data_IF_659072378444
#
_entry.id   IF_659072378444
#
_cell.length_a   1.000
_cell.length_b   1.000
_cell.length_c   1.000
_cell.angle_alpha   90.00
_cell.angle_beta   90.00
_cell.angle_gamma   90.00
#
_symmetry.space_group_name_H-M   'P 1'
#
loop_
_entity.id
_entity.type
_entity.pdbx_description
1 polymer ?
#
# COMPACT_ATOMS: atom_id res chain seq x y z
N UNK A 1 -39.66 8.96 -10.43
CA UNK A 1 -38.63 9.76 -9.25
C UNK A 1 -38.51 7.83 -9.04
N UNK A 2 -37.66 7.11 -9.53
CA UNK A 2 -37.33 5.55 -8.83
C UNK A 2 -36.19 5.72 -7.80
N UNK A 3 -35.54 6.76 -7.67
CA UNK A 3 -34.23 7.37 -7.11
C UNK A 3 -34.62 7.76 -5.78
N UNK A 4 -35.30 8.07 -5.47
CA UNK A 4 -35.58 9.07 -4.07
C UNK A 4 -36.11 7.97 -3.44
N UNK A 5 -37.38 7.28 -3.86
CA UNK A 5 -37.82 5.96 -3.06
C UNK A 5 -36.95 5.09 -2.68
N UNK A 6 -36.19 4.49 -3.26
CA UNK A 6 -34.91 3.45 -3.41
C UNK A 6 -33.80 4.41 -2.06
N UNK A 7 -33.71 5.61 -1.95
CA UNK A 7 -32.45 6.04 -1.20
C UNK A 7 -33.53 6.40 0.16
N UNK A 8 -34.51 6.97 0.10
CA UNK A 8 -35.74 6.47 1.13
C UNK A 8 -35.64 5.54 2.10
N UNK A 9 -36.32 4.17 0.85
CA UNK A 9 -36.27 3.08 1.43
C UNK A 9 -35.20 2.29 2.39
N UNK A 10 -33.68 2.76 1.99
CA UNK A 10 -32.96 2.20 2.64
C UNK A 10 -32.11 2.94 3.82
N UNK A 11 -32.68 3.96 3.90
CA UNK A 11 -32.63 4.70 5.70
C UNK A 11 -33.75 4.41 6.33
N UNK A 12 -34.78 4.40 5.86
CA UNK A 12 -36.23 3.62 6.21
C UNK A 12 -35.88 2.22 7.31
N UNK A 13 -35.33 1.49 6.72
CA UNK A 13 -35.07 0.32 6.62
C UNK A 13 -33.97 -0.17 7.65
N UNK A 14 -32.77 0.94 7.99
CA UNK A 14 -32.03 0.61 8.71
C UNK A 14 -32.17 1.01 10.48
N UNK A 15 -31.07 -0.11 10.76
CA UNK A 15 -31.69 0.61 12.47
C UNK A 15 -30.15 0.84 13.19
N UNK A 16 -30.56 2.05 13.25
CA UNK A 16 -29.50 3.23 13.67
C UNK A 16 -28.24 2.00 14.50
N UNK A 17 -28.96 1.39 15.60
CA UNK A 17 -27.70 0.83 16.46
C UNK A 17 -26.92 -0.38 15.77
N UNK A 18 -27.25 -1.28 15.25
CA UNK A 18 -26.32 -1.39 13.83
C UNK A 18 -25.82 -0.70 13.47
N UNK A 19 -26.00 0.34 12.74
CA UNK A 19 -25.24 1.06 12.30
C UNK A 19 -24.07 2.19 12.79
N UNK A 20 -24.28 2.13 14.37
CA UNK A 20 -23.62 2.25 15.11
C UNK A 20 -22.36 1.46 15.35
N UNK A 21 -22.92 -0.07 15.51
CA UNK A 21 -21.91 -0.97 16.04
C UNK A 21 -20.96 -1.32 14.84
N UNK A 22 -21.57 -1.35 13.66
CA UNK A 22 -20.79 -1.42 12.31
C UNK A 22 -19.61 -0.67 12.16
N UNK A 23 -19.82 0.93 12.40
CA UNK A 23 -19.15 2.08 12.28
C UNK A 23 -17.98 1.80 13.55
N UNK A 24 -18.30 1.47 14.73
CA UNK A 24 -17.34 1.34 15.67
C UNK A 24 -16.60 0.30 15.23
N UNK A 25 -16.97 -0.74 14.70
CA UNK A 25 -15.87 -1.75 14.25
C UNK A 25 -15.28 -1.85 13.61
N UNK A 26 -15.45 -0.81 12.33
CA UNK A 26 -14.97 -0.52 11.14
C UNK A 26 -13.62 0.15 11.75
N UNK A 27 -14.10 1.65 12.70
CA UNK A 27 -12.97 2.06 13.41
C UNK A 27 -11.82 1.67 13.89
N UNK A 28 -12.71 0.72 14.65
CA UNK A 28 -11.42 -0.51 15.61
C UNK A 28 -10.64 -0.58 14.35
N UNK A 29 -10.92 -1.97 13.08
CA UNK A 29 -10.38 -2.34 12.06
C UNK A 29 -9.40 -0.77 11.65
N UNK A 30 -9.69 -0.02 11.36
CA UNK A 30 -8.58 1.04 10.92
C UNK A 30 -7.68 2.01 11.78
N UNK A 31 -7.81 1.35 12.96
CA UNK A 31 -6.69 1.58 14.44
C UNK A 31 -5.94 0.75 14.40
N UNK A 32 -6.58 -0.26 14.32
CA UNK A 32 -5.25 -1.81 13.86
C UNK A 32 -4.10 -1.26 13.10
N UNK A 33 -4.62 -1.26 11.79
CA UNK A 33 -3.77 -1.06 10.50
C UNK A 33 -3.49 0.17 10.80
N UNK A 34 -3.75 0.89 11.67
CA UNK A 34 -2.25 2.15 11.83
C UNK A 34 -1.57 1.29 13.00
N UNK A 35 -1.63 0.75 13.62
CA UNK A 35 -1.10 0.40 14.96
C UNK A 35 0.14 -0.62 14.35
N UNK A 36 -0.35 -1.83 13.78
CA UNK A 36 0.54 -2.61 12.99
C UNK A 36 1.24 -2.12 11.77
N UNK A 37 0.89 -1.33 11.42
CA UNK A 37 1.46 -0.28 10.33
C UNK A 37 2.98 0.48 10.75
N UNK A 38 2.75 1.31 11.65
CA UNK A 38 3.72 2.23 12.49
C UNK A 38 4.65 1.14 13.24
N UNK A 39 3.85 -0.06 14.04
CA UNK A 39 5.16 -0.78 14.75
C UNK A 39 5.73 -1.59 13.75
N UNK A 40 5.28 -2.24 12.31
CA UNK A 40 6.31 -2.87 11.70
C UNK A 40 7.05 -1.88 10.95
N UNK A 41 6.57 -1.07 10.67
CA UNK A 41 7.54 0.61 9.72
C UNK A 41 8.97 0.85 10.79
N UNK A 42 8.34 0.97 12.22
CA UNK A 42 9.16 1.62 12.83
C UNK A 42 10.62 0.74 13.20
N UNK A 43 10.55 -0.97 13.00
CA UNK A 43 11.68 -2.01 13.09
C UNK A 43 12.47 -1.82 12.02
N UNK A 44 11.87 -1.24 11.07
CA UNK A 44 12.78 -1.29 9.55
C UNK A 44 14.04 -0.46 9.84
N UNK A 45 13.53 1.25 10.03
CA UNK A 45 14.57 2.28 9.78
C UNK A 45 14.48 3.54 9.24
N UNK A 46 15.17 3.86 8.46
CA UNK A 46 14.85 5.09 7.73
C UNK A 46 14.86 5.01 6.37
N UNK A 47 13.88 5.27 5.74
CA UNK A 47 13.68 4.42 4.36
C UNK A 47 13.01 6.08 3.67
N UNK A 48 13.12 5.87 2.60
CA UNK A 48 12.59 6.72 0.89
C UNK A 48 11.39 6.19 0.31
N UNK A 49 10.61 7.04 0.39
CA UNK A 49 9.00 6.25 -0.49
C UNK A 49 9.44 6.65 -1.87
N UNK A 50 8.94 5.72 -2.46
CA UNK A 50 9.06 6.26 -4.15
C UNK A 50 7.34 6.09 -4.79
N UNK A 51 6.60 7.00 -5.49
CA UNK A 51 5.57 6.28 -5.86
C UNK A 51 5.74 6.73 -7.43
N UNK A 52 4.93 6.36 -7.99
CA UNK A 52 4.67 6.20 -9.54
C UNK A 52 3.70 5.48 -10.20
N UNK A 53 3.70 5.21 -11.22
CA UNK A 53 2.68 4.18 -12.06
C UNK A 53 3.00 2.94 -12.07
N UNK A 54 1.93 2.21 -11.75
CA UNK A 54 1.73 0.84 -12.49
C UNK A 54 1.64 0.71 -13.84
N UNK A 55 2.20 1.16 -14.46
CA UNK A 55 1.60 0.78 -15.73
C UNK A 55 2.86 0.70 -16.71
N UNK A 56 3.94 1.47 -15.55
CA UNK A 56 5.65 1.83 -16.47
C UNK A 56 5.90 0.62 -17.11
N UNK A 57 6.14 0.69 -18.23
CA UNK A 57 6.79 -0.86 -18.57
C UNK A 57 8.68 -1.36 -18.31
N UNK A 58 9.07 -2.26 -18.48
CA UNK A 58 10.19 -2.28 -17.92
C UNK A 58 10.97 -1.84 -18.79
N UNK A 59 10.86 -1.62 -20.02
CA UNK A 59 11.91 -1.09 -21.12
C UNK A 59 11.61 0.34 -21.18
N UNK A 60 10.84 1.24 -20.31
CA UNK A 60 11.15 2.61 -19.81
C UNK A 60 12.24 3.17 -19.44
N UNK A 61 12.50 4.25 -19.94
CA UNK A 61 13.48 5.28 -19.38
C UNK A 61 13.59 5.37 -17.85
N UNK A 62 12.14 5.56 -17.74
CA UNK A 62 11.32 6.05 -16.08
C UNK A 62 11.67 4.76 -15.00
N UNK A 63 11.30 3.40 -15.78
CA UNK A 63 11.68 2.38 -14.74
C UNK A 63 13.17 2.31 -14.68
N UNK A 64 13.67 2.47 -15.63
CA UNK A 64 15.33 2.55 -15.01
C UNK A 64 15.70 3.54 -14.30
N UNK A 65 15.28 4.74 -14.74
CA UNK A 65 15.75 5.65 -13.47
C UNK A 65 15.08 5.67 -11.96
N UNK A 66 14.22 5.21 -11.59
CA UNK A 66 13.47 4.66 -10.34
C UNK A 66 14.19 3.52 -9.70
N UNK A 67 14.61 2.64 -10.51
CA UNK A 67 15.74 1.32 -10.45
C UNK A 67 17.24 1.93 -10.08
N UNK A 68 17.91 3.01 -10.70
CA UNK A 68 18.72 3.53 -10.38
C UNK A 68 18.75 4.27 -9.04
N UNK A 69 17.78 5.13 -8.96
CA UNK A 69 17.53 5.99 -7.50
C UNK A 69 17.62 5.13 -6.53
N UNK A 70 16.24 4.18 -6.32
CA UNK A 70 16.60 3.47 -5.37
C UNK A 70 17.53 2.33 -5.09
N UNK A 71 18.42 2.02 -5.92
CA UNK A 71 19.76 1.47 -5.95
C UNK A 71 20.79 2.64 -4.97
N UNK A 72 20.99 4.09 -5.74
CA UNK A 72 21.84 5.09 -4.86
C UNK A 72 20.92 5.43 -3.60
N UNK A 73 19.76 5.75 -3.23
CA UNK A 73 19.24 5.68 -1.73
C UNK A 73 19.91 4.06 -1.15
N UNK A 74 19.74 2.93 -1.51
CA UNK A 74 20.42 1.80 -0.54
C UNK A 74 21.82 2.39 -0.37
N UNK A 75 22.60 2.20 -1.45
CA UNK A 75 24.14 2.49 -1.15
C UNK A 75 24.39 3.70 -0.46
N UNK A 76 23.77 4.68 -0.09
CA UNK A 76 23.13 5.81 1.05
C UNK A 76 22.55 5.50 2.50
N UNK A 77 22.39 3.89 2.63
CA UNK A 77 22.15 3.72 3.64
C UNK A 77 20.89 3.68 4.08
N UNK A 78 19.68 3.94 2.91
CA UNK A 78 18.24 4.21 2.98
C UNK A 78 17.33 2.41 2.67
N UNK A 79 16.52 2.42 3.55
CA UNK A 79 15.65 1.36 2.86
C UNK A 79 14.69 1.72 1.80
N UNK A 80 13.74 1.28 0.95
CA UNK A 80 13.05 1.99 0.24
C UNK A 80 11.51 1.44 0.08
N UNK A 81 10.69 2.28 0.12
CA UNK A 81 9.17 1.96 0.21
C UNK A 81 8.39 2.30 -0.99
N UNK A 82 7.58 1.25 -1.19
CA UNK A 82 6.64 1.74 -2.70
C UNK A 82 5.53 1.04 -1.95
N UNK A 83 5.00 1.25 -2.53
CA UNK A 83 3.08 0.83 -3.04
C UNK A 83 3.07 -0.72 -3.48
N UNK A 84 4.07 -2.00 -3.85
CA UNK A 84 4.43 -2.93 -3.72
C UNK A 84 3.76 -3.80 -5.07
N UNK A 85 3.24 -2.70 -5.81
CA UNK A 85 2.98 -3.17 -7.19
C UNK A 85 3.56 -2.99 -8.10
N UNK A 86 3.28 -3.71 -9.40
CA UNK A 86 4.19 -3.04 -10.90
C UNK A 86 4.66 -1.80 -11.13
N UNK A 87 5.46 -1.48 -12.25
CA UNK A 87 5.59 -0.21 -12.81
C UNK A 87 7.10 -0.08 -11.95
N UNK A 88 6.73 1.55 -11.88
CA UNK A 88 7.42 2.15 -11.13
C UNK A 88 7.65 1.71 -9.60
N UNK A 89 7.19 0.89 -9.00
CA UNK A 89 6.85 0.36 -7.69
C UNK A 89 7.66 -0.62 -7.42
N UNK A 90 7.68 -1.62 -9.15
CA UNK A 90 8.46 -2.73 -8.66
C UNK A 90 10.31 -2.57 -9.33
N UNK A 91 10.11 -1.40 -9.85
CA UNK A 91 11.71 -0.80 -9.97
C UNK A 91 12.10 -0.20 -9.01
N UNK A 92 11.16 0.31 -7.88
CA UNK A 92 12.02 0.81 -6.70
C UNK A 92 12.70 -0.22 -6.04
N UNK A 93 11.53 -1.49 -5.31
CA UNK A 93 11.97 -2.57 -4.74
C UNK A 93 12.81 -3.39 -5.43
N UNK A 94 12.96 -3.08 -6.78
CA UNK A 94 14.37 -3.80 -7.62
C UNK A 94 15.55 -3.34 -7.61
N UNK A 95 15.48 -2.05 -7.69
CA UNK A 95 16.86 -1.24 -7.35
C UNK A 95 17.54 -1.67 -5.66
N UNK A 96 16.61 -1.40 -4.48
CA UNK A 96 16.65 -1.72 -3.73
C UNK A 96 17.38 -3.29 -2.96
N UNK A 97 16.03 -4.09 -3.80
CA UNK A 97 16.60 -5.51 -3.37
C UNK A 97 17.53 -6.05 -3.88
N UNK A 98 18.33 -6.00 -5.42
CA UNK A 98 19.76 -6.03 -5.92
C UNK A 98 20.84 -5.26 -5.36
N UNK A 99 20.56 -4.06 -5.03
CA UNK A 99 21.24 -3.73 -4.40
C UNK A 99 21.65 -3.85 -2.45
N UNK A 100 21.26 -5.14 -2.26
CA UNK A 100 20.81 -5.80 -1.01
C UNK A 100 20.65 -4.85 0.47
N UNK A 101 19.47 -4.05 -0.04
CA UNK A 101 18.81 -3.06 0.76
C UNK A 101 17.89 -3.63 0.82
N UNK A 102 16.74 -2.87 2.01
CA UNK A 102 15.45 -3.10 2.93
C UNK A 102 14.62 -2.64 1.27
N UNK A 103 14.02 -3.31 1.09
CA UNK A 103 12.95 -3.42 0.76
C UNK A 103 11.64 -3.57 0.92
N UNK A 104 10.79 -2.87 1.07
CA UNK A 104 9.18 -2.72 1.60
C UNK A 104 8.35 -2.37 0.61
N UNK A 105 7.18 -3.17 0.75
CA UNK A 105 5.89 -2.81 -0.19
C UNK A 105 4.68 -3.03 0.98
N UNK A 106 4.38 -1.58 0.30
CA UNK A 106 2.71 -1.25 1.47
C UNK A 106 1.76 -1.45 0.25
N UNK A 107 1.42 -2.29 0.17
CA UNK A 107 -0.14 -3.39 -0.45
C UNK A 107 -1.17 -3.22 -0.23
N UNK A 108 -2.08 -2.48 -1.08
CA UNK A 108 -3.47 -2.38 -1.15
C UNK A 108 -4.29 -4.14 -1.43
N UNK A 109 -5.07 -4.44 -0.52
CA UNK A 109 -5.85 -5.73 -0.88
C UNK A 109 -6.88 -5.16 -1.64
N UNK A 110 -6.94 -5.60 -2.90
CA UNK A 110 -8.30 -5.50 -4.11
C UNK A 110 -8.69 -6.48 -4.20
N UNK A 111 -10.37 -6.40 -4.15
CA UNK A 111 -10.90 -7.82 -4.83
C UNK A 111 -10.66 -8.21 -5.94
N UNK A 112 -10.41 -7.77 -6.41
CA UNK A 112 -9.82 -8.15 -8.02
C UNK A 112 -8.32 -8.58 -8.59
N UNK A 113 -7.39 -7.85 -7.45
CA UNK A 113 -6.29 -7.77 -7.66
C UNK A 113 -4.96 -8.05 -6.56
N UNK A 114 -5.18 -9.68 -6.20
CA UNK A 114 -3.97 -9.16 -5.44
C UNK A 114 -2.28 -9.48 -6.09
N UNK A 115 -1.41 -8.40 -6.16
CA UNK A 115 -0.32 -8.47 -6.83
C UNK A 115 0.71 -7.66 -5.64
N UNK A 116 1.51 -7.80 -5.39
CA UNK A 116 2.83 -7.67 -5.38
C UNK A 116 3.88 -7.74 -6.01
N UNK A 117 5.00 -7.26 -5.96
CA UNK A 117 5.97 -7.82 -7.20
C UNK A 117 6.97 -8.32 -6.51
N UNK A 118 8.18 -8.99 -6.61
CA UNK A 118 8.65 -9.96 -6.41
C UNK A 118 9.77 -9.60 -5.70
N UNK A 119 10.27 -8.48 -5.47
CA UNK A 119 11.48 -7.67 -5.30
C UNK A 119 11.24 -7.23 -3.80
N UNK A 120 10.19 -7.54 -3.34
CA UNK A 120 9.73 -6.92 -1.70
C UNK A 120 10.45 -7.86 -0.85
N UNK A 121 11.05 -7.81 0.27
CA UNK A 121 11.98 -8.41 1.16
C UNK A 121 10.09 -8.94 2.08
N UNK A 122 10.42 -10.42 2.14
CA UNK A 122 9.29 -11.53 2.56
C UNK A 122 8.57 -10.69 3.98
N UNK A 123 9.15 -10.21 4.86
CA UNK A 123 9.30 -9.46 6.02
C UNK A 123 8.86 -7.97 6.10
N UNK A 124 8.67 -7.66 4.66
CA UNK A 124 8.62 -6.26 4.70
C UNK A 124 7.54 -6.10 3.80
N UNK A 125 6.32 -6.88 3.74
CA UNK A 125 5.55 -6.89 2.90
C UNK A 125 4.12 -6.33 3.86
N UNK A 126 3.49 -5.48 3.92
CA UNK A 126 2.10 -4.85 4.23
C UNK A 126 1.43 -4.60 3.46
N UNK A 127 0.35 -5.58 4.20
CA UNK A 127 -0.94 -5.51 3.29
C UNK A 127 -2.18 -4.38 4.24
N UNK A 128 -3.16 -3.57 3.51
CA UNK A 128 -3.37 -2.77 4.33
C UNK A 128 -5.20 -2.69 3.42
N UNK A 129 -6.29 -3.20 3.98
CA UNK A 129 -7.50 -3.49 3.55
C UNK A 129 -8.23 -2.02 3.51
N UNK A 130 -7.75 -0.83 4.04
CA UNK A 130 -8.08 0.48 3.71
C UNK A 130 -6.54 1.40 3.01
N UNK A 131 -6.80 2.65 1.81
CA UNK A 131 -6.24 2.89 0.63
C UNK A 131 -5.59 4.27 1.82
N UNK A 132 -6.22 4.68 2.65
CA UNK A 132 -6.14 5.72 3.22
C UNK A 132 -4.89 5.47 4.16
N UNK A 133 -5.01 4.22 4.99
CA UNK A 133 -4.34 3.77 5.81
C UNK A 133 -2.67 3.81 5.30
N UNK A 134 -2.61 3.07 4.19
CA UNK A 134 -1.11 3.23 3.26
C UNK A 134 -0.38 4.42 3.27
#
# INVERSE_FOLDING_TARGET
MIGDDKIRNAFENKNWQEIKVTDSWQIFKIMAEFVDGFEKLAKIGPCVSIFGSARTPQDSKYYKLAEDTARLLTESGYGVISGGGPGIMEAANKGAYEAGGKSVGLNIELPFEQFHNKYIDRDKLLEFDYFFVR
#
